data_IF_798684006275
#
_entry.id   IF_798684006275
#
_cell.length_a   1.000
_cell.length_b   1.000
_cell.length_c   1.000
_cell.angle_alpha   90.00
_cell.angle_beta   90.00
_cell.angle_gamma   90.00
#
_symmetry.space_group_name_H-M   'P 1'
#
loop_
_entity.id
_entity.type
_entity.pdbx_description
1 polymer ?
#
# COMPACT_ATOMS: atom_id res chain seq x y z
N UNK A 1 -3.95 20.37 -18.69
CA UNK A 1 -4.79 19.02 -18.20
C UNK A 1 -3.87 17.66 -17.37
N UNK A 2 -4.18 17.63 -16.11
CA UNK A 2 -3.50 16.33 -15.91
C UNK A 2 -4.29 15.82 -14.48
N UNK A 3 -6.09 15.11 -14.96
CA UNK A 3 -6.87 14.81 -13.74
C UNK A 3 -7.42 13.79 -14.02
N UNK A 4 -7.11 13.04 -15.40
CA UNK A 4 -7.79 11.61 -15.56
C UNK A 4 -7.04 10.46 -14.90
N UNK A 5 -5.55 10.54 -14.41
CA UNK A 5 -4.89 9.45 -13.82
C UNK A 5 -5.07 8.92 -12.93
N UNK A 6 -5.55 10.33 -11.49
CA UNK A 6 -5.34 10.08 -10.41
C UNK A 6 -6.95 9.35 -10.00
N UNK A 7 -7.96 9.53 -11.06
CA UNK A 7 -9.25 9.31 -11.06
C UNK A 7 -9.25 7.26 -11.13
N UNK A 8 -8.28 6.80 -11.77
CA UNK A 8 -8.44 5.54 -11.93
C UNK A 8 -7.49 4.82 -10.79
N UNK A 9 -6.68 5.21 -9.87
CA UNK A 9 -6.75 5.37 -8.22
C UNK A 9 -7.00 5.56 -7.40
N UNK A 10 -7.90 6.57 -7.08
CA UNK A 10 -8.76 6.24 -6.58
C UNK A 10 -10.46 5.78 -6.63
N UNK A 11 -10.39 4.82 -7.88
CA UNK A 11 -11.48 4.41 -7.64
C UNK A 11 -11.77 3.24 -6.62
N UNK A 12 -9.97 2.42 -6.83
CA UNK A 12 -9.92 0.90 -6.30
C UNK A 12 -10.54 1.80 -4.59
N UNK A 13 -10.07 2.59 -4.31
CA UNK A 13 -10.35 3.09 -2.71
C UNK A 13 -11.72 3.20 -2.65
N UNK A 14 -12.45 4.08 -3.47
CA UNK A 14 -13.49 4.58 -2.80
C UNK A 14 -14.69 3.80 -3.03
N UNK A 15 -14.47 2.35 -4.44
CA UNK A 15 -15.53 1.57 -4.99
C UNK A 15 -16.22 1.14 -3.88
N UNK A 16 -15.18 0.30 -2.38
CA UNK A 16 -16.08 -0.70 -1.97
C UNK A 16 -16.69 0.58 -0.03
N UNK A 17 -16.07 1.43 -0.27
CA UNK A 17 -16.49 2.40 0.66
C UNK A 17 -17.38 3.49 0.59
N UNK A 18 -17.97 3.63 -0.67
CA UNK A 18 -18.57 4.71 -1.55
C UNK A 18 -19.72 3.49 -1.53
N UNK A 19 -19.58 2.59 -2.27
CA UNK A 19 -21.38 1.41 -2.15
C UNK A 19 -21.81 1.37 -1.06
N UNK A 20 -21.28 1.46 0.33
CA UNK A 20 -21.96 1.68 1.97
C UNK A 20 -22.80 2.43 1.77
N UNK A 21 -21.93 4.02 1.66
CA UNK A 21 -23.00 5.25 1.86
C UNK A 21 -23.50 5.62 0.89
N UNK A 22 -23.86 5.29 -0.47
CA UNK A 22 -24.57 5.72 -1.10
C UNK A 22 -26.09 5.34 -0.92
N UNK A 23 -26.85 5.89 -0.46
CA UNK A 23 -28.45 5.27 0.05
C UNK A 23 -28.71 4.86 -1.56
N UNK A 24 -29.31 3.98 -2.25
CA UNK A 24 -29.54 3.51 -2.92
C UNK A 24 -29.40 2.55 -3.64
N UNK A 25 -30.28 1.20 -3.75
CA UNK A 25 -30.80 0.34 -4.12
C UNK A 25 -29.86 -0.64 -4.51
N UNK A 26 -29.81 -2.17 -3.96
CA UNK A 26 -30.58 -3.12 -4.47
C UNK A 26 -29.65 -4.35 -3.54
N UNK A 27 -29.80 -4.93 -2.54
CA UNK A 27 -30.05 -6.32 -1.76
C UNK A 27 -28.69 -7.06 -2.31
N UNK A 28 -27.89 -7.10 -1.45
CA UNK A 28 -27.49 -8.63 -1.20
C UNK A 28 -26.04 -9.18 -1.15
N UNK A 29 -25.50 -8.51 -0.24
CA UNK A 29 -23.90 -9.48 -0.31
C UNK A 29 -24.32 -8.82 1.80
N UNK A 30 -24.61 -9.46 2.37
CA UNK A 30 -24.13 -9.39 3.89
C UNK A 30 -22.94 -9.75 4.38
N UNK A 31 -21.83 -10.07 3.68
CA UNK A 31 -20.37 -10.88 4.04
C UNK A 31 -19.29 -10.04 3.58
N UNK A 32 -18.19 -9.61 4.39
CA UNK A 32 -17.81 -9.63 5.60
C UNK A 32 -17.80 -8.49 6.54
N UNK A 33 -19.45 -7.79 7.50
CA UNK A 33 -19.11 -6.79 7.91
C UNK A 33 -18.09 -6.30 8.48
N UNK A 34 -17.29 -7.20 9.19
CA UNK A 34 -16.61 -6.91 10.53
C UNK A 34 -14.91 -6.33 10.03
N UNK A 35 -14.88 -7.35 8.69
CA UNK A 35 -13.67 -6.59 8.05
C UNK A 35 -13.62 -5.46 7.25
N UNK A 36 -14.40 -5.16 7.14
CA UNK A 36 -14.56 -2.93 6.31
C UNK A 36 -14.74 -2.64 7.44
N UNK A 37 -15.58 -2.68 8.55
CA UNK A 37 -15.78 -1.79 9.70
C UNK A 37 -14.42 -1.23 10.46
N UNK A 38 -13.61 -3.01 10.59
CA UNK A 38 -11.99 -2.92 10.78
C UNK A 38 -11.05 -2.10 10.21
N UNK A 39 -11.23 -1.89 8.82
CA UNK A 39 -10.36 -1.13 7.95
C UNK A 39 -11.01 0.05 7.95
N UNK A 40 -12.09 0.52 7.59
CA UNK A 40 -12.86 2.09 8.10
C UNK A 40 -12.24 2.09 9.74
N UNK A 41 -12.24 1.64 10.48
CA UNK A 41 -11.56 2.26 12.03
C UNK A 41 -10.08 2.55 12.03
N UNK A 42 -9.07 1.37 11.13
CA UNK A 42 -8.03 1.93 10.88
C UNK A 42 -7.49 2.95 10.13
N UNK A 43 -8.22 3.29 9.21
CA UNK A 43 -7.99 4.50 8.69
C UNK A 43 -9.00 5.82 9.25
N UNK A 44 -9.62 5.57 10.10
CA UNK A 44 -10.24 6.69 11.25
C UNK A 44 -8.92 7.54 11.95
N UNK A 45 -8.32 5.80 12.34
CA UNK A 45 -7.78 6.15 13.92
C UNK A 45 -6.53 6.75 12.85
N UNK A 46 -5.38 6.04 12.19
CA UNK A 46 -4.44 6.44 11.40
C UNK A 46 -4.86 8.16 10.69
N UNK A 47 -5.38 8.72 10.86
CA UNK A 47 -6.10 10.11 9.98
C UNK A 47 -6.12 10.94 11.30
N UNK A 48 -7.30 10.68 12.51
CA UNK A 48 -7.34 10.96 14.12
C UNK A 48 -5.64 11.60 14.43
N UNK A 49 -4.81 10.14 14.37
CA UNK A 49 -3.92 10.24 14.74
C UNK A 49 -2.51 11.84 14.04
N UNK A 50 -2.85 11.90 12.73
CA UNK A 50 -2.05 12.76 11.91
C UNK A 50 -2.55 14.02 12.03
N UNK A 51 -3.85 14.26 12.45
CA UNK A 51 -4.77 15.62 12.94
C UNK A 51 -4.21 15.95 14.03
N UNK A 52 -4.13 15.05 15.13
CA UNK A 52 -3.81 15.23 16.47
C UNK A 52 -2.28 15.84 16.39
N UNK A 53 -1.76 15.01 16.47
CA UNK A 53 -0.31 15.88 15.57
C UNK A 53 0.33 16.81 15.04
N UNK A 54 -0.65 17.15 14.17
CA UNK A 54 -0.78 18.60 13.18
C UNK A 54 -0.74 19.14 14.39
N UNK A 55 -1.53 19.69 15.08
CA UNK A 55 -2.26 20.69 15.36
C UNK A 55 -1.24 20.47 17.09
N UNK A 56 -0.68 19.59 17.74
CA UNK A 56 0.23 19.97 18.65
C UNK A 56 1.30 20.04 18.21
N UNK A 57 1.98 19.70 17.07
CA UNK A 57 3.70 19.97 16.78
C UNK A 57 3.85 21.12 16.52
N UNK A 58 3.11 21.62 15.71
CA UNK A 58 3.64 22.67 14.79
C UNK A 58 2.90 23.97 15.10
N UNK A 59 3.30 23.76 17.39
CA UNK A 59 2.78 24.97 17.70
C UNK A 59 4.34 25.78 17.61
N UNK A 60 3.78 27.45 17.32
CA UNK A 60 5.53 27.97 17.29
C UNK A 60 6.00 28.11 15.55
N UNK A 61 5.28 27.26 14.99
CA UNK A 61 5.84 27.75 13.53
C UNK A 61 5.02 28.77 13.11
N UNK A 62 5.94 30.22 12.06
CA UNK A 62 5.55 30.82 11.50
C UNK A 62 4.40 30.86 10.56
N UNK A 63 4.12 28.91 9.93
CA UNK A 63 3.36 28.56 8.63
C UNK A 63 2.18 28.19 9.48
N UNK A 64 2.52 27.83 10.66
CA UNK A 64 0.88 27.72 11.15
C UNK A 64 0.39 28.79 12.18
N UNK A 65 1.24 29.58 12.63
CA UNK A 65 0.42 30.66 13.34
C UNK A 65 -0.54 31.99 12.37
N UNK A 66 0.02 31.92 11.20
CA UNK A 66 -0.45 32.89 9.80
C UNK A 66 -1.81 32.21 9.37
N UNK A 67 -2.29 31.03 9.57
CA UNK A 67 -3.80 30.84 9.76
C UNK A 67 -5.10 31.02 11.11
N UNK A 68 -6.10 31.21 10.80
CA UNK A 68 -7.27 31.61 11.72
C UNK A 68 -7.17 30.03 12.91
N UNK A 69 -7.71 30.29 13.98
CA UNK A 69 -7.90 29.10 14.31
C UNK A 69 -8.84 28.36 14.17
N UNK A 70 -9.56 28.58 13.40
CA UNK A 70 -11.14 27.87 12.71
C UNK A 70 -10.26 27.45 11.52
N UNK A 71 -9.35 27.73 10.37
CA UNK A 71 -8.96 27.44 9.53
C UNK A 71 -8.02 26.15 9.60
N UNK A 72 -7.13 26.55 10.95
CA UNK A 72 -5.92 25.40 11.16
C UNK A 72 -6.62 24.14 11.51
N UNK A 73 -7.72 23.84 12.32
CA UNK A 73 -8.03 22.43 12.23
C UNK A 73 -8.94 22.23 11.48
N UNK A 74 -9.49 22.68 10.24
CA UNK A 74 -9.78 22.30 9.00
C UNK A 74 -8.40 21.79 7.85
N UNK A 75 -7.37 22.70 7.99
CA UNK A 75 -6.26 22.27 7.23
C UNK A 75 -5.97 21.29 7.68
N UNK A 76 -5.65 21.04 9.42
CA UNK A 76 -5.25 19.38 9.47
C UNK A 76 -6.12 18.40 9.72
N UNK A 77 -7.40 18.38 9.44
CA UNK A 77 -8.34 17.14 8.76
C UNK A 77 -8.14 17.12 7.88
N UNK A 78 -7.91 18.25 6.81
CA UNK A 78 -7.92 18.13 5.39
C UNK A 78 -6.30 17.28 4.93
N UNK A 79 -5.53 18.19 6.22
CA UNK A 79 -4.33 17.27 5.37
C UNK A 79 -3.93 15.85 6.13
N UNK A 80 -4.57 15.31 7.26
CA UNK A 80 -4.22 14.13 7.76
C UNK A 80 -4.92 13.17 6.77
N UNK A 81 -6.19 13.93 6.16
CA UNK A 81 -6.61 12.47 5.16
C UNK A 81 -6.12 12.73 3.54
N UNK A 82 -5.68 13.78 3.60
CA UNK A 82 -4.93 13.88 1.83
C UNK A 82 -3.77 13.31 2.07
N UNK A 83 -2.76 13.27 3.29
CA UNK A 83 -1.66 12.84 3.09
C UNK A 83 -1.24 11.14 2.51
N UNK A 84 -2.71 10.62 2.69
CA UNK A 84 -2.57 9.03 2.51
C UNK A 84 -3.16 8.61 1.28
N UNK A 85 -3.83 9.55 0.57
CA UNK A 85 -4.93 9.48 -0.72
C UNK A 85 -4.91 10.26 -1.96
N UNK A 86 -4.66 11.58 -1.81
CA UNK A 86 -4.46 12.30 -2.93
C UNK A 86 -3.03 13.14 -3.15
N UNK A 87 -2.13 12.74 -1.78
CA UNK A 87 -0.78 13.68 -2.23
C UNK A 87 -1.17 15.50 -2.30
N UNK A 88 -2.22 16.02 -1.90
CA UNK A 88 -2.47 17.14 -1.78
C UNK A 88 -2.19 17.74 -0.78
N UNK A 89 -1.12 18.84 -0.73
CA UNK A 89 -0.57 19.93 0.50
C UNK A 89 -1.17 20.97 0.82
N UNK A 90 -1.75 21.21 1.75
CA UNK A 90 -2.20 22.98 1.54
C UNK A 90 -1.56 23.59 2.37
N UNK A 91 -0.68 23.32 3.60
CA UNK A 91 0.52 24.25 4.05
C UNK A 91 1.75 23.25 3.50
N UNK A 92 3.20 23.80 2.99
CA UNK A 92 4.11 23.54 2.33
C UNK A 92 4.23 22.42 3.99
N UNK A 93 4.79 20.79 3.37
CA UNK A 93 5.65 19.93 4.05
C UNK A 93 6.25 20.35 5.10
N UNK A 94 7.63 20.95 4.29
CA UNK A 94 8.69 21.31 4.22
C UNK A 94 9.49 22.21 5.57
N UNK A 95 7.95 23.24 5.62
CA UNK A 95 7.64 24.20 6.83
C UNK A 95 6.90 23.73 8.25
N UNK A 96 6.65 22.68 8.17
CA UNK A 96 6.20 22.16 9.12
C UNK A 96 7.71 21.39 10.09
N UNK A 97 6.59 20.95 11.15
CA UNK A 97 8.42 20.33 12.55
C UNK A 97 8.58 19.61 11.53
N UNK A 98 9.58 19.12 12.09
CA UNK A 98 10.64 17.76 11.69
C UNK A 98 9.99 16.38 11.88
N UNK A 99 9.63 16.46 13.65
CA UNK A 99 8.82 15.75 14.19
C UNK A 99 7.46 15.67 13.49
N UNK A 100 6.82 16.09 12.76
CA UNK A 100 5.42 15.98 11.93
C UNK A 100 6.00 15.30 10.58
N UNK A 101 7.02 15.54 10.36
CA UNK A 101 7.68 15.29 8.84
C UNK A 101 7.83 13.95 8.74
N UNK A 102 8.29 12.81 9.74
CA UNK A 102 8.93 12.14 10.42
C UNK A 102 7.57 10.93 10.48
N UNK A 103 6.67 11.51 10.79
CA UNK A 103 5.49 11.17 11.64
C UNK A 103 4.91 10.40 9.88
N UNK A 104 4.78 11.43 9.54
CA UNK A 104 4.23 11.64 7.75
C UNK A 104 5.07 10.10 7.19
N UNK A 105 6.31 10.37 7.34
CA UNK A 105 6.88 8.54 6.48
C UNK A 105 6.66 7.48 7.10
N UNK A 106 6.30 7.17 8.57
CA UNK A 106 6.18 6.17 9.54
C UNK A 106 4.61 5.73 8.99
N UNK A 107 3.83 6.81 9.20
CA UNK A 107 2.36 6.79 8.96
C UNK A 107 2.03 6.40 7.17
N UNK A 108 2.80 7.31 6.31
CA UNK A 108 2.47 6.76 5.17
C UNK A 108 2.85 5.64 4.82
N UNK A 109 4.05 4.94 5.53
CA UNK A 109 4.54 3.62 5.50
C UNK A 109 3.50 2.78 5.47
N UNK A 110 2.96 2.73 6.60
CA UNK A 110 2.23 1.41 7.37
C UNK A 110 0.88 1.87 6.95
N UNK A 111 0.24 2.61 6.41
CA UNK A 111 -0.77 2.91 6.10
C UNK A 111 -1.27 2.45 4.47
N UNK A 112 -0.15 2.66 3.89
CA UNK A 112 0.01 1.65 2.26
C UNK A 112 -0.24 0.12 2.32
N UNK A 113 0.10 -0.51 3.51
CA UNK A 113 -0.26 -2.30 3.61
C UNK A 113 -1.43 -2.55 4.30
N UNK A 114 -2.12 -1.62 4.92
CA UNK A 114 -4.04 -1.92 5.38
C UNK A 114 -4.11 -1.42 3.97
N UNK A 115 -4.20 -0.26 3.39
CA UNK A 115 -4.78 -0.31 1.51
C UNK A 115 -4.61 -1.14 1.05
N UNK A 116 -3.33 -1.65 1.21
CA UNK A 116 -2.62 -2.95 -0.55
C UNK A 116 -3.48 -4.01 0.74
N UNK A 117 -3.58 -4.73 1.94
CA UNK A 117 -4.51 -5.73 1.95
C UNK A 117 -5.75 -5.67 1.63
N UNK A 118 -6.50 -4.79 2.36
CA UNK A 118 -7.93 -4.78 1.87
C UNK A 118 -8.25 -5.08 -0.24
N UNK A 119 -7.45 -4.64 -0.41
CA UNK A 119 -7.86 -4.91 -1.82
C UNK A 119 -7.28 -6.36 -1.99
N UNK A 120 -6.59 -6.80 -1.41
CA UNK A 120 -6.42 -8.63 -1.75
C UNK A 120 -7.67 -8.87 -1.41
N UNK A 121 -7.68 -8.28 -0.45
CA UNK A 121 -9.14 -8.74 0.47
C UNK A 121 -10.28 -9.00 -0.64
N UNK A 122 -9.82 -7.96 -1.07
CA UNK A 122 -11.52 -7.66 -2.49
C UNK A 122 -11.70 -8.81 -3.25
N UNK A 123 -10.49 -8.55 -3.61
CA UNK A 123 -9.93 -9.60 -5.18
C UNK A 123 -10.60 -11.04 -4.92
N UNK A 124 -10.37 -12.33 -4.01
CA UNK A 124 -10.30 -13.25 -3.70
C UNK A 124 -12.28 -13.46 -3.22
N UNK A 125 -12.68 -12.41 -2.68
CA UNK A 125 -14.14 -13.05 -3.06
C UNK A 125 -14.79 -12.39 -4.14
N UNK A 126 -14.10 -12.17 -4.98
CA UNK A 126 -14.58 -12.11 -6.81
C UNK A 126 -14.07 -13.46 -7.14
N UNK A 127 -13.28 -13.96 -7.48
CA UNK A 127 -13.03 -15.34 -7.89
C UNK A 127 -13.68 -16.58 -6.96
N UNK A 128 -13.96 -16.12 -5.96
CA UNK A 128 -15.05 -17.29 -5.46
C UNK A 128 -16.42 -17.24 -5.63
N UNK A 129 -16.80 -15.65 -5.86
CA UNK A 129 -17.98 -15.29 -6.61
C UNK A 129 -18.41 -16.18 -8.41
N UNK A 130 -16.83 -16.61 -8.71
CA UNK A 130 -16.96 -16.85 -10.43
C UNK A 130 -17.25 -18.62 -10.25
N UNK A 131 -17.47 -18.67 -9.22
CA UNK A 131 -17.15 -20.55 -8.99
C UNK A 131 -15.93 -20.73 -9.54
N UNK A 132 -14.94 -20.17 -9.21
CA UNK A 132 -13.46 -20.50 -9.46
C UNK A 132 -13.04 -21.25 -8.32
N UNK A 133 -13.29 -22.42 -7.43
CA UNK A 133 -12.79 -22.90 -6.15
C UNK A 133 -11.43 -23.46 -6.68
N UNK A 134 -10.37 -22.80 -6.75
CA UNK A 134 -8.69 -23.11 -6.37
C UNK A 134 -9.17 -23.86 -4.93
N UNK A 135 -8.60 -24.86 -4.90
CA UNK A 135 -8.48 -25.38 -3.09
C UNK A 135 -6.88 -24.51 -2.80
N UNK A 136 -7.07 -23.74 -1.20
CA UNK A 136 -6.20 -23.16 -0.92
C UNK A 136 -4.69 -23.54 -1.10
N UNK A 137 -3.70 -22.85 -1.59
CA UNK A 137 -2.86 -23.83 -1.86
C UNK A 137 -2.73 -24.55 -0.62
N UNK A 138 -1.45 -25.90 -0.68
CA UNK A 138 -1.39 -26.28 0.57
C UNK A 138 0.36 -25.93 1.13
N UNK A 139 0.92 -24.70 0.72
CA UNK A 139 1.66 -23.88 1.17
C UNK A 139 1.36 -22.69 1.28
N UNK A 140 0.01 -21.92 1.04
CA UNK A 140 0.17 -20.77 1.53
C UNK A 140 -0.94 -21.07 2.40
N UNK A 141 0.03 -20.57 4.46
CA UNK A 141 -0.46 -20.70 5.67
C UNK A 141 -0.37 -22.41 6.42
N UNK A 142 0.57 -22.37 6.53
CA UNK A 142 0.97 -22.63 8.09
C UNK A 142 0.57 -21.88 9.04
N UNK A 143 -0.57 -21.38 9.27
CA UNK A 143 -1.35 -20.29 9.88
C UNK A 143 -0.44 -21.09 11.31
N UNK A 144 0.44 -20.00 12.36
CA UNK A 144 0.74 -20.43 13.16
C UNK A 144 -0.28 -21.15 14.58
N UNK A 145 -0.19 -22.42 14.63
CA UNK A 145 -0.97 -23.02 15.62
C UNK A 145 -1.75 -22.21 16.96
N UNK A 146 -0.97 -21.59 17.35
CA UNK A 146 -1.02 -20.38 17.86
C UNK A 146 -2.56 -19.35 18.16
N UNK A 147 -3.09 -19.41 16.53
CA UNK A 147 -4.63 -18.59 16.42
C UNK A 147 -5.61 -19.18 17.27
N UNK A 148 -5.81 -20.51 17.19
CA UNK A 148 -6.53 -21.12 17.76
C UNK A 148 -7.32 -21.03 19.44
N UNK A 149 -6.19 -20.31 20.10
CA UNK A 149 -5.99 -20.40 21.58
C UNK A 149 -6.61 -18.89 22.04
N UNK A 150 -6.70 -17.89 21.15
CA UNK A 150 -6.96 -16.56 21.33
C UNK A 150 -8.54 -15.72 20.97
N UNK A 151 -8.73 -15.46 22.23
CA UNK A 151 -10.30 -14.75 21.94
C UNK A 151 -10.48 -13.79 20.62
N UNK A 152 -11.80 -14.18 20.07
CA UNK A 152 -12.32 -13.63 18.86
C UNK A 152 -11.42 -12.04 18.08
N UNK A 153 -11.44 -11.32 19.43
CA UNK A 153 -10.57 -10.10 18.96
C UNK A 153 -9.33 -10.31 18.92
N UNK A 154 -8.88 -10.82 19.55
CA UNK A 154 -7.28 -10.90 19.13
C UNK A 154 -6.59 -11.51 18.35
N UNK A 155 -7.63 -12.69 17.41
CA UNK A 155 -7.07 -14.03 16.56
C UNK A 155 -7.08 -12.80 14.90
N UNK A 156 -7.84 -12.16 15.07
CA UNK A 156 -7.78 -10.61 13.21
C UNK A 156 -6.74 -10.24 13.72
N UNK A 157 -6.25 -9.09 15.20
CA UNK A 157 -4.88 -8.69 15.02
C UNK A 157 -3.77 -9.57 15.19
N UNK A 158 -3.48 -10.33 15.59
CA UNK A 158 -2.31 -11.39 15.31
C UNK A 158 -2.21 -12.02 14.22
N UNK A 159 -3.06 -12.67 13.85
CA UNK A 159 -3.36 -12.63 12.47
C UNK A 159 -2.55 -11.84 11.00
N UNK A 160 -3.40 -10.47 11.45
CA UNK A 160 -2.73 -9.46 10.50
C UNK A 160 -1.50 -9.32 10.63
N UNK A 161 -1.07 -9.24 12.24
CA UNK A 161 0.05 -8.61 12.42
C UNK A 161 1.09 -9.33 12.24
N UNK A 162 0.62 -10.71 11.68
CA UNK A 162 1.77 -11.74 11.30
C UNK A 162 1.92 -11.70 9.76
N UNK A 163 0.95 -11.18 8.89
CA UNK A 163 1.16 -11.47 7.43
C UNK A 163 1.39 -9.42 7.37
N UNK A 164 1.31 -8.73 8.29
CA UNK A 164 2.09 -7.89 7.84
C UNK A 164 3.74 -7.77 8.40
N UNK A 165 3.68 -8.26 9.28
CA UNK A 165 5.58 -8.51 9.67
C UNK A 165 6.43 -9.29 8.52
N UNK A 166 5.85 -9.94 8.03
CA UNK A 166 6.37 -10.62 6.53
C UNK A 166 6.32 -9.83 5.17
N UNK A 167 5.18 -8.91 4.99
CA UNK A 167 5.19 -8.22 4.08
C UNK A 167 5.82 -7.20 3.76
N UNK A 168 5.82 -6.62 5.23
CA UNK A 168 6.87 -5.18 5.82
C UNK A 168 8.28 -5.69 5.26
N UNK A 169 9.02 -6.88 5.98
CA UNK A 169 10.17 -7.30 5.89
C UNK A 169 10.37 -7.29 3.98
N UNK A 170 9.97 -7.58 3.39
CA UNK A 170 10.05 -7.96 1.53
C UNK A 170 10.42 -6.41 1.15
N UNK A 171 9.03 -5.63 1.23
CA UNK A 171 9.18 -4.34 0.88
C UNK A 171 10.24 -3.35 1.80
N UNK A 172 10.61 -3.65 2.94
CA UNK A 172 11.62 -2.68 3.41
C UNK A 172 12.85 -2.71 3.12
N UNK A 173 13.21 -4.03 2.04
CA UNK A 173 14.66 -4.41 1.47
C UNK A 173 14.96 -3.18 0.09
N UNK A 174 14.07 -3.24 -0.64
CA UNK A 174 13.29 -2.55 -1.95
C UNK A 174 13.85 -0.74 -1.66
N UNK A 175 13.49 -0.15 -0.57
CA UNK A 175 13.58 0.90 0.12
C UNK A 175 14.73 1.06 0.61
N UNK A 176 15.26 0.21 1.10
CA UNK A 176 16.99 0.46 1.64
C UNK A 176 17.73 0.46 0.61
N UNK A 177 18.37 -0.11 -0.16
CA UNK A 177 18.80 -0.57 -1.57
C UNK A 177 18.55 0.84 -2.51
N UNK A 178 17.05 1.55 -2.34
CA UNK A 178 16.97 2.75 -3.16
C UNK A 178 17.49 3.99 -2.28
N UNK A 179 17.26 3.98 -1.15
CA UNK A 179 18.12 4.87 -0.38
C UNK A 179 19.44 4.98 -0.14
N UNK A 180 19.98 3.70 -0.32
CA UNK A 180 21.70 3.39 -0.55
C UNK A 180 22.09 3.54 -1.92
N UNK A 181 21.56 3.58 -3.25
CA UNK A 181 21.61 4.10 -4.43
C UNK A 181 21.77 5.45 -4.53
N UNK A 182 20.52 6.00 -3.82
CA UNK A 182 20.38 7.14 -4.55
C UNK A 182 21.37 8.35 -3.52
N UNK A 183 22.24 7.87 -2.35
CA UNK A 183 23.21 8.31 -1.60
C UNK A 183 24.21 8.60 -2.10
N UNK A 184 24.35 7.00 -3.11
CA UNK A 184 25.79 6.95 -3.73
C UNK A 184 26.06 7.98 -4.68
N UNK A 185 24.76 8.25 -5.55
CA UNK A 185 24.64 8.97 -7.02
C UNK A 185 24.73 10.30 -6.84
N UNK A 186 24.06 10.28 -5.65
CA UNK A 186 23.66 12.37 -4.94
C UNK A 186 24.88 12.27 -4.29
N UNK A 187 25.68 11.83 -3.72
CA UNK A 187 27.34 12.04 -3.34
C UNK A 187 27.32 13.35 -3.03
N UNK A 188 27.55 14.02 -3.95
CA UNK A 188 27.97 15.27 -4.26
C UNK A 188 26.95 16.05 -3.75
N UNK A 189 25.62 16.35 -4.09
CA UNK A 189 24.84 17.16 -3.74
C UNK A 189 24.27 17.33 -2.11
N UNK A 190 24.84 16.01 -1.74
CA UNK A 190 24.89 15.58 -0.19
C UNK A 190 26.02 16.31 0.99
N UNK A 191 27.01 16.02 0.08
CA UNK A 191 28.38 16.63 0.93
C UNK A 191 28.77 17.76 0.54
N UNK A 192 27.66 18.95 -0.13
CA UNK A 192 27.71 20.39 -0.05
C UNK A 192 27.16 21.26 0.77
N UNK A 193 28.46 21.52 2.13
CA UNK A 193 27.64 22.30 2.65
C UNK A 193 26.65 23.43 2.68
N UNK A 194 26.81 24.23 0.71
CA UNK A 194 25.67 25.41 0.15
C UNK A 194 24.10 25.05 0.23
N UNK A 195 24.23 23.10 0.34
CA UNK A 195 22.97 22.50 0.06
C UNK A 195 22.21 22.15 1.00
N UNK A 196 22.58 22.27 2.55
CA UNK A 196 22.03 22.39 3.67
C UNK A 196 20.14 21.65 3.34
N UNK A 197 19.44 22.14 2.14
CA UNK A 197 18.34 21.86 2.15
C UNK A 197 17.92 20.08 1.05
N UNK A 198 19.28 19.91 0.64
CA UNK A 198 19.26 18.29 -0.10
C UNK A 198 20.14 17.30 0.84
N UNK A 199 18.89 16.68 2.42
CA UNK A 199 18.96 15.99 3.21
C UNK A 199 18.88 14.62 3.09
N UNK A 200 19.71 13.19 3.42
CA UNK A 200 19.08 12.26 3.49
C UNK A 200 17.43 11.95 3.83
N UNK A 201 16.99 13.00 4.97
CA UNK A 201 15.90 12.57 4.96
C UNK A 201 14.61 13.32 4.07
N UNK A 202 15.29 14.44 3.22
CA UNK A 202 14.35 14.29 2.04
C UNK A 202 14.12 13.44 0.97
N UNK A 203 15.38 13.35 1.01
CA UNK A 203 15.78 11.40 -0.20
C UNK A 203 14.80 10.70 0.35
N UNK A 204 14.86 9.95 1.92
CA UNK A 204 14.01 8.92 2.72
C UNK A 204 12.06 9.36 2.14
N UNK A 205 12.05 10.52 2.41
CA UNK A 205 10.81 11.14 2.21
C UNK A 205 9.71 11.19 0.87
N UNK A 206 10.91 11.06 -0.06
CA UNK A 206 10.20 11.26 -1.24
C UNK A 206 10.51 9.78 -1.68
N UNK A 207 11.10 8.67 -1.57
CA UNK A 207 11.58 7.12 -1.73
C UNK A 207 10.24 6.82 -0.88
N UNK A 208 9.26 6.73 0.40
CA UNK A 208 8.13 6.52 1.08
C UNK A 208 7.05 6.92 0.08
N UNK A 209 7.28 8.05 -0.18
CA UNK A 209 5.89 8.46 -1.11
C UNK A 209 5.80 8.04 -2.46
N UNK A 210 6.72 7.91 -3.18
CA UNK A 210 6.83 7.24 -4.11
C UNK A 210 6.36 5.81 -4.56
N UNK A 211 7.02 5.20 -2.91
CA UNK A 211 7.03 3.88 -2.86
C UNK A 211 5.01 3.93 -2.86
N UNK A 212 4.91 4.40 -2.23
CA UNK A 212 3.40 4.43 -1.33
C UNK A 212 2.12 4.89 -2.61
N UNK A 213 2.97 5.50 -3.83
CA UNK A 213 1.94 6.03 -4.70
C UNK A 213 1.36 7.59 -4.31
N UNK A 214 1.53 8.18 -3.37
CA UNK A 214 0.82 9.38 -2.77
C UNK A 214 1.20 10.56 -3.29
N UNK A 215 2.46 10.97 -3.61
CA UNK A 215 2.76 11.98 -4.11
C UNK A 215 3.02 13.42 -3.13
N UNK A 216 3.50 12.97 -1.92
CA UNK A 216 3.96 14.16 -0.96
C UNK A 216 5.18 14.46 -1.48
N UNK A 217 5.58 15.74 -0.86
CA UNK A 217 6.63 15.89 -1.36
C UNK A 217 7.33 17.25 -0.79
N UNK A 218 8.27 17.25 0.01
CA UNK A 218 9.19 18.30 0.30
C UNK A 218 9.04 19.26 -0.25
N UNK A 219 9.66 18.67 -1.89
CA UNK A 219 9.97 20.11 -2.58
C UNK A 219 10.90 20.80 -2.60
N UNK A 220 11.09 22.23 -3.52
CA UNK A 220 12.52 22.76 -3.38
C UNK A 220 12.03 24.25 -2.88
N UNK A 221 13.52 24.48 -2.64
CA UNK A 221 13.16 26.34 -1.69
C UNK A 221 12.85 26.90 -3.06
N UNK A 222 13.91 26.47 -4.11
CA UNK A 222 14.07 27.63 -4.74
C UNK A 222 13.26 27.96 -6.19
N UNK A 223 11.97 26.86 -6.42
CA UNK A 223 11.47 26.44 -7.77
C UNK A 223 9.94 25.27 -7.33
N UNK A 224 9.36 25.63 -7.72
CA UNK A 224 8.34 24.88 -7.68
C UNK A 224 7.69 23.38 -8.13
N UNK A 225 8.85 22.70 -8.25
CA UNK A 225 8.97 21.46 -8.49
C UNK A 225 9.11 20.38 -7.16
N UNK A 226 8.74 19.24 -7.50
CA UNK A 226 8.90 18.56 -6.73
C UNK A 226 10.59 18.00 -6.03
N UNK A 227 10.93 17.39 -4.99
CA UNK A 227 12.45 17.43 -4.58
C UNK A 227 13.29 16.25 -5.77
N UNK A 228 12.05 15.17 -6.13
CA UNK A 228 12.77 14.71 -7.31
C UNK A 228 13.34 15.49 -8.45
N UNK A 229 12.64 16.61 -8.93
CA UNK A 229 13.18 17.57 -10.50
C UNK A 229 14.75 17.74 -9.98
N UNK A 230 14.92 17.56 -8.66
CA UNK A 230 16.81 18.28 -8.58
C UNK A 230 17.71 17.25 -8.57
N UNK A 231 17.01 15.67 -8.54
CA UNK A 231 18.23 15.03 -8.51
C UNK A 231 18.43 14.96 -10.05
N UNK A 232 19.72 13.42 -10.14
CA UNK A 232 20.53 13.68 -11.31
C UNK A 232 19.40 12.56 -11.60
N UNK A 233 19.52 12.72 -13.18
CA UNK A 233 18.10 11.34 -13.99
C UNK A 233 18.28 10.02 -13.99
N UNK A 234 19.66 9.54 -13.12
CA UNK A 234 19.67 8.08 -12.45
C UNK A 234 19.03 7.87 -11.34
N UNK A 235 19.44 9.13 -10.84
CA UNK A 235 18.24 9.02 -9.07
C UNK A 235 16.36 8.68 -9.38
N UNK A 236 16.48 9.90 -10.36
CA UNK A 236 15.14 9.79 -10.91
C UNK A 236 14.36 8.48 -11.34
N UNK A 237 15.50 7.74 -12.24
CA UNK A 237 15.03 6.22 -12.70
C UNK A 237 14.76 5.14 -11.54
N UNK A 238 15.75 5.55 -10.29
CA UNK A 238 15.18 4.44 -9.47
C UNK A 238 14.19 4.47 -8.76
N UNK A 239 13.42 6.35 -8.75
CA UNK A 239 12.92 6.55 -8.10
C UNK A 239 11.35 6.00 -8.88
N UNK A 240 11.57 5.95 -10.49
CA UNK A 240 10.67 5.56 -11.10
C UNK A 240 9.96 3.83 -10.77
N UNK A 241 11.35 2.86 -10.36
CA UNK A 241 11.54 1.47 -10.35
C UNK A 241 10.79 1.40 -9.18
N UNK A 242 10.89 2.32 -7.88
CA UNK A 242 10.30 2.04 -6.64
C UNK A 242 8.84 2.42 -6.69
N UNK A 243 8.09 3.63 -7.49
CA UNK A 243 6.76 3.60 -8.04
C UNK A 243 6.18 2.45 -8.59
N UNK A 244 6.74 2.09 -9.68
CA UNK A 244 6.33 0.45 -10.11
C UNK A 244 6.05 -0.71 -9.34
N UNK A 245 7.30 -0.61 -8.44
CA UNK A 245 7.45 -1.54 -7.34
C UNK A 245 6.70 -1.70 -6.39
N UNK A 246 5.98 -0.10 -5.70
CA UNK A 246 5.54 0.11 -5.02
C UNK A 246 3.73 -0.33 -5.06
N UNK A 247 3.50 -0.38 -6.46
CA UNK A 247 2.18 -0.65 -7.48
C UNK A 247 2.11 -2.22 -7.79
N UNK A 248 3.17 -2.51 -7.72
CA UNK A 248 3.22 -4.20 -8.21
C UNK A 248 3.79 -4.70 -7.33
N UNK A 249 2.78 -5.32 -6.15
CA UNK A 249 2.68 -5.38 -4.52
C UNK A 249 2.64 -6.76 -4.96
N UNK A 250 2.96 -8.01 -4.82
CA UNK A 250 2.70 -9.41 -5.23
C UNK A 250 2.41 -9.96 -6.47
N UNK A 251 2.89 -9.26 -7.23
CA UNK A 251 3.03 -10.20 -8.94
C UNK A 251 4.07 -10.93 -9.29
N UNK A 252 4.80 -11.08 -8.28
CA UNK A 252 5.72 -12.65 -8.51
C UNK A 252 5.04 -13.87 -7.96
N UNK A 253 4.28 -13.87 -7.22
CA UNK A 253 3.36 -14.73 -6.53
C UNK A 253 2.25 -14.92 -7.38
N UNK A 254 1.42 -13.96 -8.24
CA UNK A 254 0.39 -14.27 -8.96
C UNK A 254 0.72 -15.03 -10.34
N UNK A 255 2.38 -14.64 -10.49
CA UNK A 255 2.97 -15.18 -12.10
C UNK A 255 3.16 -16.66 -11.90
N UNK A 256 3.55 -16.91 -10.55
CA UNK A 256 3.58 -18.53 -10.31
C UNK A 256 2.37 -19.40 -10.11
N UNK A 257 1.34 -19.18 -9.74
CA UNK A 257 -0.07 -19.93 -9.87
C UNK A 257 -0.66 -19.73 -10.86
N UNK A 258 -0.10 -18.81 -11.82
CA UNK A 258 -0.82 -18.70 -13.59
C UNK A 258 0.23 -20.22 -14.75
N UNK A 259 1.54 -20.26 -14.16
CA UNK A 259 2.04 -21.09 -14.68
C UNK A 259 2.00 -22.51 -13.53
N UNK A 260 1.30 -22.77 -12.72
CA UNK A 260 0.52 -23.86 -12.06
C UNK A 260 -0.42 -24.68 -12.90
N UNK A 261 -0.35 -26.33 -13.52
CA UNK A 261 -1.34 -26.27 -14.51
C UNK A 261 -2.34 -26.78 -13.46
N UNK A 262 -3.43 -26.75 -13.49
CA UNK A 262 -4.61 -26.93 -12.66
C UNK A 262 -4.11 -28.89 -12.49
N UNK A 263 -4.20 -29.24 -11.39
CA UNK A 263 -4.09 -30.89 -11.15
C UNK A 263 -5.17 -31.65 -11.36
N UNK A 264 -6.09 -31.16 -11.64
CA UNK A 264 -7.81 -31.75 -12.07
C UNK A 264 -6.94 -32.00 -13.95
N UNK A 265 -5.93 -31.86 -14.68
CA UNK A 265 -5.83 -31.96 -15.58
C UNK A 265 -4.93 -33.35 -15.95
N UNK A 266 -3.99 -32.91 -14.98
CA UNK A 266 -3.10 -34.09 -14.41
C UNK A 266 -4.13 -35.62 -13.60
N UNK A 267 -5.17 -35.45 -13.20
CA UNK A 267 -5.77 -36.50 -12.79
C UNK A 267 -6.68 -37.02 -13.17
N UNK A 268 -6.84 -36.41 -14.31
CA UNK A 268 -7.58 -36.78 -15.98
C UNK A 268 -7.13 -37.78 -16.64
N UNK A 269 -5.71 -37.44 -16.84
CA UNK A 269 -4.80 -38.30 -17.78
C UNK A 269 -4.59 -39.67 -16.84
N UNK A 270 -4.60 -39.84 -15.64
CA UNK A 270 -4.17 -40.92 -14.73
C UNK A 270 -5.71 -41.76 -14.61
N UNK A 271 -6.40 -41.33 -14.76
CA UNK A 271 -8.03 -42.29 -15.05
C UNK A 271 -8.62 -42.36 -15.74
N UNK A 272 -8.10 -42.49 -16.79
CA UNK A 272 -8.05 -43.12 -18.66
C UNK A 272 -7.35 -44.38 -18.66
N UNK A 273 -8.09 -45.28 -18.04
CA UNK A 273 -8.10 -46.56 -18.43
C UNK A 273 -7.71 -47.16 -19.73
N UNK A 274 -6.39 -47.36 -19.85
CA UNK A 274 -6.05 -48.13 -21.49
C UNK A 274 -6.72 -49.73 -21.51
N UNK A 275 -7.71 -49.14 -22.50
CA UNK A 275 -8.64 -49.86 -23.15
C UNK A 275 -8.92 -50.62 -24.47
N UNK A 276 -7.52 -50.72 -24.68
CA UNK A 276 -7.55 -51.16 -26.40
C UNK A 276 -6.29 -51.99 -26.28
N UNK A 277 -6.18 -53.15 -26.02
CA UNK A 277 -5.81 -54.36 -27.15
C UNK A 277 -5.38 -55.43 -26.30
N UNK A 278 -6.40 -56.34 -26.35
CA UNK A 278 -6.49 -57.51 -26.33
C UNK A 278 -7.89 -58.28 -27.01
N UNK A 279 -8.55 -58.21 -28.00
CA UNK A 279 -8.92 -59.37 -29.00
C UNK A 279 -8.34 -60.14 -29.71
N UNK A 280 -7.78 -61.36 -29.04
CA UNK A 280 -7.28 -62.70 -29.45
C UNK A 280 -6.94 -63.47 -28.55
N UNK A 281 -8.03 -64.22 -28.20
CA UNK A 281 -7.86 -65.86 -27.62
C UNK A 281 -8.98 -66.76 -28.38
N UNK A 282 -9.31 -67.79 -29.11
CA UNK A 282 -9.91 -68.73 -29.54
C UNK A 282 -9.69 -70.19 -28.39
N UNK A 283 -10.64 -70.77 -28.72
CA UNK A 283 -10.58 -72.56 -28.53
C UNK A 283 -11.86 -72.74 -27.54
N UNK A 284 -12.87 -74.09 -27.60
CA UNK A 284 -12.09 -75.08 -28.59
C UNK A 284 -12.02 -75.34 -30.06
#
# INVERSE_FOLDING_TARGET
MPVAVVCHNQAVLVTPVVFFVAPGRRRGTTSSRHQTWFLVICLVAFSAIEWIFFEILNIGLPAYESLSTGARIICGLFQGLAARASGFSIVPIASLAPALQFLYVVMMYIAIYAVAMSIRSTNVYEERSLGVFEPPPEDEDEEPEDFGKCAPRQRVGRYLGWHLRRQMSIDIWWLVWAVFLIAIIERGNIMNEDLKWFDLFRVLFELVSAFGGIGLSLGLPTDNFSFAGALKPLSKLIIIVIMVRGRHRGLPVAVDKAVMLPNELVKREQNQPQNETSGEQAVP
#
